data_IF_482084932662
#
_entry.id   IF_482084932662
#
_cell.length_a   1.000
_cell.length_b   1.000
_cell.length_c   1.000
_cell.angle_alpha   90.00
_cell.angle_beta   90.00
_cell.angle_gamma   90.00
#
_symmetry.space_group_name_H-M   'P 1'
#
loop_
_entity.id
_entity.type
_entity.pdbx_description
1 polymer ?
#
# COMPACT_ATOMS: atom_id res chain seq x y z
N UNK A 1 34.75 25.33 15.74
CA UNK A 1 34.94 26.77 15.96
C UNK A 1 35.47 26.93 14.15
N UNK A 2 34.49 26.93 13.42
CA UNK A 2 32.99 28.39 13.25
C UNK A 2 32.35 27.92 12.03
N UNK A 3 31.09 28.04 11.76
CA UNK A 3 30.28 29.04 12.11
C UNK A 3 28.67 28.76 11.77
N UNK A 4 28.07 29.25 12.71
CA UNK A 4 26.61 29.22 12.67
C UNK A 4 26.05 29.85 11.15
N UNK A 5 25.09 29.01 10.66
CA UNK A 5 23.95 29.79 9.92
C UNK A 5 22.36 29.15 10.48
N UNK A 6 22.10 29.38 11.85
CA UNK A 6 21.21 29.75 12.52
C UNK A 6 20.27 30.46 11.54
N UNK A 7 19.90 30.65 10.32
CA UNK A 7 18.96 31.64 10.24
C UNK A 7 17.77 31.74 10.52
N UNK A 8 17.03 32.56 11.36
CA UNK A 8 15.98 32.68 12.45
C UNK A 8 14.95 31.85 11.73
N UNK A 9 14.03 31.08 12.43
CA UNK A 9 12.84 30.86 11.86
C UNK A 9 11.77 32.00 11.48
N UNK A 10 11.21 32.18 10.62
CA UNK A 10 10.17 32.79 9.87
C UNK A 10 8.95 31.84 10.51
N UNK A 11 8.69 32.66 12.13
CA UNK A 11 7.91 32.56 13.32
C UNK A 11 6.36 32.43 12.39
N UNK A 12 6.18 30.85 12.09
CA UNK A 12 5.42 30.71 11.90
C UNK A 12 4.19 29.81 12.90
N UNK A 13 3.16 30.23 13.39
CA UNK A 13 2.80 28.89 14.48
C UNK A 13 2.13 27.23 14.25
N UNK A 14 2.34 27.35 12.87
CA UNK A 14 1.88 26.17 12.29
C UNK A 14 2.76 24.98 12.26
N UNK A 15 2.17 23.84 11.69
CA UNK A 15 3.25 21.99 11.62
C UNK A 15 3.35 22.66 9.93
N UNK A 16 4.25 22.30 10.27
CA UNK A 16 5.36 21.96 8.92
C UNK A 16 5.34 20.59 7.84
N UNK A 17 5.37 21.23 6.75
CA UNK A 17 5.48 19.75 5.90
C UNK A 17 6.91 19.64 5.13
N UNK A 18 7.86 18.96 5.16
CA UNK A 18 9.38 18.75 4.10
C UNK A 18 8.33 18.45 2.60
N UNK A 19 9.25 19.22 1.87
CA UNK A 19 9.20 19.63 0.46
C UNK A 19 10.36 19.55 -0.17
N UNK A 20 10.09 18.84 -1.43
CA UNK A 20 11.56 18.29 -2.44
C UNK A 20 11.33 19.76 -3.60
N UNK A 21 12.39 20.32 -3.70
CA UNK A 21 12.51 20.98 -4.97
C UNK A 21 13.25 21.18 -5.57
N UNK A 22 14.24 22.19 -7.03
CA UNK A 22 15.08 22.40 -7.41
C UNK A 22 15.37 23.91 -7.03
N UNK A 23 16.83 24.25 -7.18
CA UNK A 23 17.70 25.43 -7.66
C UNK A 23 17.59 25.66 -8.69
N UNK A 24 17.99 26.76 -9.11
CA UNK A 24 17.96 27.71 -10.51
C UNK A 24 18.88 26.52 -11.30
N UNK A 25 19.79 26.26 -11.03
CA UNK A 25 20.89 25.01 -11.22
C UNK A 25 20.63 23.78 -11.58
N UNK A 26 19.47 23.48 -10.93
CA UNK A 26 18.58 21.92 -11.30
C UNK A 26 18.97 20.93 -10.02
N UNK A 27 19.46 21.67 -8.90
CA UNK A 27 20.01 20.94 -8.04
C UNK A 27 19.06 20.69 -6.73
N UNK A 28 18.52 19.02 -6.52
CA UNK A 28 17.63 19.24 -5.56
C UNK A 28 17.65 19.75 -4.19
N UNK A 29 16.89 19.97 -3.55
CA UNK A 29 16.71 20.81 -2.54
C UNK A 29 15.49 20.76 -1.40
N UNK A 30 16.05 20.37 -0.10
CA UNK A 30 15.19 20.44 0.78
C UNK A 30 14.73 21.40 1.53
N UNK A 31 13.48 21.93 2.19
CA UNK A 31 12.68 22.93 2.97
C UNK A 31 11.56 22.62 3.49
N UNK A 32 11.21 23.11 4.45
CA UNK A 32 10.02 22.64 5.18
C UNK A 32 9.05 24.10 5.00
N UNK A 33 7.93 23.90 4.52
CA UNK A 33 7.03 24.69 4.38
C UNK A 33 5.45 24.08 5.14
N UNK A 34 4.94 25.58 5.33
CA UNK A 34 3.76 25.66 6.46
C UNK A 34 2.59 24.97 5.94
N UNK A 35 2.06 23.87 6.55
CA UNK A 35 0.55 23.55 5.69
C UNK A 35 -0.47 24.24 5.68
N UNK A 36 -0.42 25.30 6.82
CA UNK A 36 -1.90 25.87 6.63
C UNK A 36 -1.15 27.45 5.85
N UNK A 37 -0.27 28.11 5.66
CA UNK A 37 -0.59 29.25 4.79
C UNK A 37 0.32 28.85 4.00
N UNK A 38 1.30 28.25 3.32
CA UNK A 38 2.27 27.99 2.65
C UNK A 38 3.62 28.88 2.61
N UNK A 39 3.68 29.94 3.64
CA UNK A 39 4.98 30.12 3.95
C UNK A 39 6.40 29.03 4.15
N UNK A 40 7.21 29.40 3.84
CA UNK A 40 8.93 28.65 3.64
C UNK A 40 8.95 28.80 5.17
N UNK A 41 8.99 27.62 6.51
CA UNK A 41 10.00 27.68 7.31
C UNK A 41 11.34 27.69 7.68
N UNK A 42 11.58 26.79 7.06
CA UNK A 42 13.15 27.09 7.13
C UNK A 42 13.94 27.38 5.45
N UNK A 43 14.90 27.48 5.87
CA UNK A 43 15.97 27.84 4.55
C UNK A 43 16.11 26.65 3.60
N UNK A 44 16.14 26.52 2.35
CA UNK A 44 16.29 25.62 1.59
C UNK A 44 17.75 24.82 2.12
N UNK A 45 17.67 23.43 2.27
CA UNK A 45 19.32 22.57 2.21
C UNK A 45 19.78 21.90 1.13
N UNK A 46 20.94 21.97 0.61
CA UNK A 46 21.33 21.16 -0.72
C UNK A 46 21.08 19.71 0.08
N UNK A 47 20.92 18.83 -1.26
CA UNK A 47 20.82 17.35 -0.52
C UNK A 47 21.97 16.74 -0.81
N UNK A 48 22.30 15.76 -0.17
CA UNK A 48 24.46 15.56 -0.47
C UNK A 48 23.48 13.80 -1.12
N UNK A 49 24.71 12.92 -1.21
CA UNK A 49 24.50 11.82 -2.01
C UNK A 49 23.41 11.18 -1.08
N UNK A 50 24.41 11.04 0.20
CA UNK A 50 23.91 10.31 1.45
C UNK A 50 22.43 10.88 2.19
N UNK A 51 21.75 12.01 1.65
CA UNK A 51 20.41 11.82 2.00
C UNK A 51 19.61 11.31 0.83
N UNK A 52 20.25 11.26 -0.62
CA UNK A 52 19.51 10.51 -1.44
C UNK A 52 19.13 9.03 -1.38
N UNK A 53 19.89 8.68 -0.15
CA UNK A 53 20.12 7.07 -0.42
C UNK A 53 18.64 6.64 0.59
N UNK A 54 18.59 7.83 2.05
CA UNK A 54 17.53 7.34 3.12
C UNK A 54 16.67 8.05 2.40
N UNK A 55 16.15 8.73 1.43
CA UNK A 55 14.63 8.78 1.14
C UNK A 55 14.14 7.67 -0.22
N UNK A 56 14.87 6.87 -0.41
CA UNK A 56 14.84 5.55 -1.08
C UNK A 56 14.17 4.72 -0.07
N UNK A 57 15.21 4.21 0.82
CA UNK A 57 14.39 3.68 2.01
C UNK A 57 13.44 3.89 2.62
N UNK A 58 12.45 4.67 2.44
CA UNK A 58 11.26 4.98 2.98
C UNK A 58 9.89 4.96 1.97
N UNK A 59 9.37 4.11 2.14
CA UNK A 59 8.09 3.89 1.56
C UNK A 59 7.95 4.19 -0.22
N UNK A 60 7.99 3.27 -0.93
CA UNK A 60 7.09 3.56 -1.87
C UNK A 60 5.10 3.61 -1.87
N UNK A 61 5.19 3.66 -0.72
CA UNK A 61 3.35 4.02 -0.11
C UNK A 61 3.33 5.25 -0.16
N UNK A 62 4.13 6.34 -0.12
CA UNK A 62 3.63 8.28 -0.01
C UNK A 62 4.33 8.53 -1.12
N UNK A 63 4.61 7.84 -2.70
CA UNK A 63 5.15 8.79 -3.52
C UNK A 63 3.79 8.54 -4.56
N UNK A 64 3.07 7.55 -4.57
CA UNK A 64 1.53 7.73 -5.19
C UNK A 64 0.19 8.92 -4.37
N UNK A 65 0.59 9.57 -3.16
CA UNK A 65 -0.34 10.83 -2.84
C UNK A 65 -0.14 12.23 -3.87
N UNK A 66 0.92 12.03 -4.87
CA UNK A 66 1.41 13.20 -5.73
C UNK A 66 -0.13 13.32 -6.98
N UNK A 67 -1.09 12.77 -6.82
CA UNK A 67 -2.27 12.79 -7.28
C UNK A 67 -3.53 14.05 -6.54
N UNK A 68 -2.97 14.48 -5.00
CA UNK A 68 -3.57 14.77 -4.44
C UNK A 68 -3.55 16.86 -4.91
N UNK A 69 -3.60 17.08 -5.89
CA UNK A 69 -4.29 18.54 -6.13
C UNK A 69 -3.67 19.73 -5.34
N UNK A 70 -2.69 20.25 -6.18
CA UNK A 70 -2.12 21.48 -6.82
C UNK A 70 -2.96 22.26 -7.07
N UNK A 71 -4.48 22.93 -6.10
CA UNK A 71 -5.06 23.93 -6.42
C UNK A 71 -4.50 25.19 -6.83
N UNK A 72 -5.29 25.87 -7.91
CA UNK A 72 -5.56 27.08 -7.77
C UNK A 72 -4.22 28.11 -7.56
N UNK A 73 -3.55 28.99 -8.97
CA UNK A 73 -4.16 29.98 -9.21
C UNK A 73 -4.54 30.37 -10.71
N UNK A 74 -5.21 31.76 -11.36
CA UNK A 74 -4.80 32.18 -12.49
C UNK A 74 -5.53 31.47 -14.44
N UNK A 75 -6.95 31.31 -14.32
CA UNK A 75 -7.61 32.56 -14.48
C UNK A 75 -8.56 32.98 -14.97
N UNK A 76 -9.58 34.05 -14.59
CA UNK A 76 -10.71 34.20 -14.88
C UNK A 76 -11.29 34.66 -16.22
N UNK A 77 -10.48 33.83 -17.29
CA UNK A 77 -10.22 34.38 -18.24
C UNK A 77 -10.81 32.89 -19.65
N UNK A 78 -11.31 31.61 -19.10
CA UNK A 78 -11.09 30.82 -19.94
C UNK A 78 -12.19 30.62 -19.96
N UNK A 79 -12.41 30.14 -21.84
CA UNK A 79 -13.28 29.62 -22.48
C UNK A 79 -14.24 28.43 -22.07
N UNK A 80 -15.49 28.41 -21.89
CA UNK A 80 -16.14 27.14 -22.37
C UNK A 80 -15.24 25.66 -22.60
N UNK A 81 -14.99 26.01 -24.09
CA UNK A 81 -13.97 25.49 -24.12
C UNK A 81 -12.84 24.63 -23.66
N UNK A 82 -12.03 25.45 -23.01
CA UNK A 82 -11.08 25.39 -22.63
C UNK A 82 -11.41 24.48 -21.09
N UNK A 83 -12.22 24.50 -20.56
CA UNK A 83 -12.83 24.14 -18.69
C UNK A 83 -13.20 22.13 -19.87
N UNK A 84 -13.86 22.81 -20.88
CA UNK A 84 -14.77 20.96 -21.04
C UNK A 84 -12.93 20.32 -21.65
N UNK A 85 -12.36 20.34 -22.10
CA UNK A 85 -11.01 19.78 -22.88
C UNK A 85 -10.40 19.40 -21.46
N UNK A 86 -9.87 20.13 -20.48
CA UNK A 86 -9.54 19.93 -19.71
C UNK A 86 -10.24 18.54 -18.74
N UNK A 87 -11.40 18.40 -18.73
CA UNK A 87 -12.30 17.38 -17.59
C UNK A 87 -12.46 16.69 -18.53
N UNK A 88 -12.38 16.65 -19.76
CA UNK A 88 -12.01 15.44 -20.81
C UNK A 88 -10.35 14.77 -20.45
N UNK A 89 -9.57 15.83 -20.48
CA UNK A 89 -8.19 14.64 -20.30
C UNK A 89 -7.93 14.45 -18.69
N UNK A 90 -8.32 15.02 -17.53
CA UNK A 90 -8.60 14.40 -16.66
C UNK A 90 -9.24 12.95 -16.41
N UNK A 91 -10.54 13.76 -16.94
CA UNK A 91 -11.03 12.06 -16.84
C UNK A 91 -10.13 11.25 -17.93
N UNK A 92 -10.10 11.16 -18.90
CA UNK A 92 -9.22 10.36 -19.60
C UNK A 92 -7.22 9.85 -19.18
N UNK A 93 -6.65 10.64 -18.31
CA UNK A 93 -5.94 10.58 -17.16
C UNK A 93 -6.38 9.93 -16.28
N UNK A 94 -7.52 9.76 -15.42
CA UNK A 94 -8.18 8.80 -14.47
C UNK A 94 -8.47 7.37 -15.08
N UNK A 95 -8.66 7.65 -16.25
CA UNK A 95 -9.27 6.02 -17.19
C UNK A 95 -7.69 5.82 -17.38
N UNK A 96 -6.87 6.13 -17.74
CA UNK A 96 -6.03 5.51 -17.89
C UNK A 96 -4.90 4.90 -16.75
N UNK A 97 -4.88 5.46 -15.52
CA UNK A 97 -3.84 5.75 -14.57
C UNK A 97 -5.12 4.13 -13.60
N UNK A 98 -6.61 3.79 -13.81
CA UNK A 98 -7.33 2.90 -13.61
C UNK A 98 -7.20 1.88 -14.61
N UNK A 99 -7.05 2.16 -15.50
CA UNK A 99 -6.68 0.69 -16.29
C UNK A 99 -4.88 0.19 -16.42
N UNK A 100 -4.42 1.05 -16.02
CA UNK A 100 -2.70 0.15 -15.78
C UNK A 100 -2.59 -0.16 -14.50
N UNK A 101 -3.38 -0.10 -13.61
CA UNK A 101 -3.33 -0.39 -12.00
C UNK A 101 -4.57 -1.96 -12.31
N UNK A 102 -5.27 -2.09 -13.19
CA UNK A 102 -5.86 -3.36 -13.41
C UNK A 102 -5.02 -5.12 -14.02
N UNK A 103 -3.30 -4.40 -14.46
CA UNK A 103 -2.82 -5.66 -14.80
C UNK A 103 -1.75 -6.00 -13.36
N UNK A 104 -2.11 -5.48 -12.41
CA UNK A 104 -0.99 -5.80 -11.08
C UNK A 104 -1.89 -6.89 -10.12
N UNK A 105 -1.17 -7.61 -9.74
CA UNK A 105 -2.08 -9.19 -8.94
C UNK A 105 -1.94 -8.32 -7.38
N UNK A 106 -2.95 -8.20 -6.92
CA UNK A 106 -3.75 -8.02 -5.97
C UNK A 106 -3.66 -8.94 -4.78
N UNK A 107 -3.29 -8.85 -3.64
CA UNK A 107 -3.32 -9.69 -2.46
C UNK A 107 -4.74 -9.31 -1.34
N UNK A 108 -5.91 -10.12 -0.67
CA UNK A 108 -7.17 -9.96 -0.10
C UNK A 108 -6.58 -10.61 1.02
N UNK A 109 -7.11 -9.74 1.83
CA UNK A 109 -7.53 -10.88 3.38
C UNK A 109 -9.36 -10.65 3.44
N UNK A 110 -9.84 -12.35 3.87
CA UNK A 110 -10.89 -12.27 4.52
C UNK A 110 -10.81 -12.86 5.63
N UNK A 111 -11.72 -12.07 6.42
CA UNK A 111 -12.53 -12.93 7.86
C UNK A 111 -13.77 -13.34 7.58
N UNK A 112 -13.31 -14.58 7.80
CA UNK A 112 -14.73 -15.82 7.88
C UNK A 112 -15.50 -16.55 9.58
N UNK A 113 -16.42 -16.62 9.18
CA UNK A 113 -16.97 -17.23 10.40
C UNK A 113 -16.23 -17.94 11.34
N UNK A 114 -16.50 -18.42 12.53
CA UNK A 114 -15.80 -18.77 13.54
C UNK A 114 -14.33 -18.35 13.85
N UNK A 115 -13.65 -17.08 13.47
CA UNK A 115 -12.78 -16.42 14.00
C UNK A 115 -11.75 -17.22 12.78
N UNK A 116 -11.90 -17.64 11.47
CA UNK A 116 -11.28 -18.28 10.29
C UNK A 116 -10.45 -16.71 9.37
N UNK A 117 -9.89 -16.81 8.66
CA UNK A 117 -9.51 -16.09 7.64
C UNK A 117 -8.78 -16.81 6.46
N UNK A 118 -9.24 -16.19 5.38
CA UNK A 118 -8.45 -16.46 4.22
C UNK A 118 -7.43 -15.45 3.44
N UNK A 119 -6.50 -16.14 2.53
CA UNK A 119 -5.76 -14.86 2.03
C UNK A 119 -6.03 -15.45 0.68
N UNK A 120 -5.95 -14.45 -0.20
CA UNK A 120 -6.13 -14.91 -2.21
C UNK A 120 -5.32 -14.23 -2.66
N UNK A 121 -5.07 -14.67 -4.05
CA UNK A 121 -4.54 -13.34 -4.85
C UNK A 121 -5.39 -13.57 -6.16
N UNK A 122 -5.13 -11.85 -6.54
CA UNK A 122 -6.02 -11.80 -8.22
C UNK A 122 -6.20 -10.85 -8.69
N UNK A 123 -5.98 -10.71 -10.14
CA UNK A 123 -5.70 -9.23 -10.93
C UNK A 123 -7.12 -8.57 -10.62
N UNK A 124 -8.25 -9.22 -10.64
CA UNK A 124 -9.87 -8.36 -10.23
C UNK A 124 -9.92 -9.24 -8.71
N UNK A 125 -9.29 -8.13 -7.91
CA UNK A 125 -9.95 -8.58 -6.64
C UNK A 125 -11.29 -8.35 -6.32
N UNK A 126 -11.82 -7.27 -6.74
CA UNK A 126 -13.45 -7.28 -6.30
C UNK A 126 -14.08 -8.13 -6.70
N UNK A 127 -14.21 -8.75 -8.33
CA UNK A 127 -14.93 -9.74 -8.63
C UNK A 127 -14.58 -11.02 -7.49
N UNK A 128 -13.47 -11.25 -7.53
CA UNK A 128 -13.01 -12.62 -6.74
C UNK A 128 -13.47 -12.79 -5.58
N UNK A 129 -13.67 -11.42 -4.61
CA UNK A 129 -14.26 -11.71 -3.68
C UNK A 129 -15.39 -11.65 -3.28
N UNK A 130 -16.41 -11.04 -4.04
CA UNK A 130 -17.57 -10.92 -4.37
C UNK A 130 -18.64 -12.34 -5.18
N UNK A 131 -17.34 -13.16 -5.74
CA UNK A 131 -17.50 -14.61 -5.78
C UNK A 131 -17.36 -15.03 -4.34
N UNK A 132 -16.50 -14.89 -3.51
CA UNK A 132 -16.13 -15.49 -2.13
C UNK A 132 -17.73 -15.26 -1.47
N UNK A 133 -17.63 -14.32 -1.43
CA UNK A 133 -19.36 -14.11 -0.69
C UNK A 133 -20.51 -14.66 -1.20
N UNK A 134 -20.85 -14.64 -2.70
CA UNK A 134 -21.61 -15.21 -3.51
C UNK A 134 -21.56 -17.16 -3.03
N UNK A 135 -20.48 -17.35 -2.60
CA UNK A 135 -20.52 -19.00 -2.29
C UNK A 135 -20.02 -19.77 -3.42
N UNK A 136 -19.28 -18.82 -4.18
CA UNK A 136 -18.62 -18.91 -5.65
C UNK A 136 -16.50 -19.15 -5.11
N UNK A 137 -17.13 -19.50 -4.40
CA UNK A 137 -15.22 -19.02 -3.73
C UNK A 137 -14.85 -20.54 -3.75
N UNK A 138 -13.05 -20.47 -2.85
CA UNK A 138 -12.16 -21.61 -2.41
C UNK A 138 -13.52 -22.20 -1.55
N UNK A 139 -12.89 -23.95 -1.72
CA UNK A 139 -13.43 -24.61 -0.67
C UNK A 139 -13.17 -24.20 0.90
N UNK A 140 -12.52 -24.01 1.34
CA UNK A 140 -12.53 -23.07 2.66
C UNK A 140 -13.50 -21.79 3.19
N UNK A 141 -13.67 -21.15 1.92
CA UNK A 141 -14.76 -20.58 2.01
C UNK A 141 -16.15 -20.44 2.01
N UNK A 142 -16.18 -21.71 1.06
CA UNK A 142 -17.58 -22.05 0.61
C UNK A 142 -18.09 -23.38 2.58
N UNK A 143 -17.55 -23.29 3.17
CA UNK A 143 -17.26 -24.59 4.43
C UNK A 143 -17.50 -23.32 5.38
N UNK A 144 -16.80 -21.99 5.16
CA UNK A 144 -16.75 -20.69 6.87
C UNK A 144 -16.99 -19.80 5.87
N UNK A 145 -18.18 -19.44 5.61
CA UNK A 145 -18.62 -17.97 5.32
C UNK A 145 -18.01 -16.60 5.41
N UNK A 146 -17.65 -15.53 4.47
CA UNK A 146 -17.26 -14.41 4.46
C UNK A 146 -18.38 -13.90 5.40
N UNK A 147 -17.57 -13.26 6.18
CA UNK A 147 -17.82 -12.01 6.92
C UNK A 147 -17.22 -10.78 6.39
N UNK A 148 -15.91 -10.52 6.53
CA UNK A 148 -16.14 -8.94 5.71
C UNK A 148 -14.51 -9.07 4.97
N UNK A 149 -14.52 -7.84 4.50
CA UNK A 149 -12.67 -7.68 3.71
C UNK A 149 -12.40 -6.92 4.58
N UNK A 150 -10.79 -8.04 5.04
CA UNK A 150 -9.38 -6.73 6.19
C UNK A 150 -9.13 -6.18 5.50
N UNK A 151 -8.35 -6.71 4.12
CA UNK A 151 -6.98 -6.09 3.60
C UNK A 151 -7.40 -6.24 2.13
N UNK A 152 -7.29 -5.44 1.40
CA UNK A 152 -6.66 -5.73 -0.46
C UNK A 152 -5.99 -4.62 -0.92
N UNK A 153 -4.56 -5.18 -1.10
CA UNK A 153 -3.30 -4.01 -1.65
C UNK A 153 -2.71 -5.07 -3.11
N UNK A 154 -2.32 -3.90 -3.83
CA UNK A 154 -1.81 -4.31 -5.15
C UNK A 154 -0.34 -4.50 -4.52
N UNK A 155 0.12 -5.26 -4.97
CA UNK A 155 1.15 -6.27 -4.92
C UNK A 155 2.38 -5.29 -5.87
N UNK A 156 1.89 -4.89 -6.93
CA UNK A 156 2.80 -3.41 -7.88
C UNK A 156 3.41 -4.74 -8.81
N UNK A 157 3.57 -6.52 -8.88
CA UNK A 157 3.94 -6.65 -9.87
C UNK A 157 3.14 -7.64 -10.51
N UNK A 158 3.02 -8.11 -11.76
CA UNK A 158 2.47 -8.96 -12.50
C UNK A 158 2.95 -10.59 -13.12
N UNK A 159 4.08 -10.41 -11.75
CA UNK A 159 4.69 -11.75 -11.35
C UNK A 159 3.75 -13.09 -10.80
N UNK A 160 2.92 -13.73 -11.28
CA UNK A 160 2.62 -14.70 -9.77
C UNK A 160 2.97 -15.27 -8.90
N UNK A 161 3.97 -15.76 -9.14
CA UNK A 161 5.39 -16.40 -8.37
C UNK A 161 5.79 -15.41 -7.11
N UNK A 162 6.34 -14.45 -7.87
CA UNK A 162 6.21 -13.35 -6.57
C UNK A 162 5.28 -12.93 -5.82
N UNK A 163 3.66 -13.04 -6.24
CA UNK A 163 2.44 -12.31 -6.03
C UNK A 163 2.39 -13.60 -4.80
N UNK A 164 2.76 -14.83 -5.33
CA UNK A 164 2.34 -16.00 -4.44
C UNK A 164 3.51 -16.38 -2.92
N UNK A 165 5.07 -15.30 -3.01
CA UNK A 165 5.67 -15.57 -1.80
C UNK A 165 5.08 -14.60 -1.40
N UNK A 166 4.82 -13.62 -1.81
CA UNK A 166 3.98 -12.41 -1.09
C UNK A 166 2.97 -12.49 0.13
N UNK A 167 2.04 -13.78 -0.67
CA UNK A 167 0.62 -14.24 -0.41
C UNK A 167 1.15 -14.93 0.55
N UNK A 168 2.20 -15.85 0.69
CA UNK A 168 2.96 -17.20 1.67
C UNK A 168 3.35 -16.56 2.70
N UNK A 169 3.78 -15.38 2.87
CA UNK A 169 4.22 -14.55 3.78
C UNK A 169 3.04 -13.92 4.75
N UNK A 170 2.11 -13.68 4.00
CA UNK A 170 0.59 -13.13 5.04
C UNK A 170 0.44 -14.06 5.53
N UNK A 171 -0.24 -15.26 5.22
CA UNK A 171 -0.38 -16.49 5.42
C UNK A 171 0.10 -17.06 6.49
N UNK A 172 1.43 -17.00 6.65
CA UNK A 172 2.58 -17.22 7.20
C UNK A 172 1.67 -16.07 8.79
N UNK A 173 2.05 -15.13 8.38
CA UNK A 173 2.20 -14.09 9.62
C UNK A 173 0.48 -14.15 10.46
N UNK A 174 -0.28 -14.49 9.75
CA UNK A 174 -2.06 -14.77 10.33
C UNK A 174 -1.55 -15.91 10.86
N UNK A 175 -0.93 -16.85 10.37
CA UNK A 175 -1.06 -18.09 11.07
C UNK A 175 -0.24 -17.75 12.64
N UNK A 176 0.37 -17.61 12.37
CA UNK A 176 1.08 -17.18 14.10
C UNK A 176 0.37 -16.40 14.60
N UNK A 177 -0.68 -15.17 14.24
CA UNK A 177 -1.33 -14.48 15.06
C UNK A 177 -2.90 -15.40 15.86
N UNK A 178 -3.52 -15.90 14.75
CA UNK A 178 -4.65 -16.45 14.59
C UNK A 178 -4.47 -18.08 14.88
N UNK A 179 -3.25 -19.17 14.60
CA UNK A 179 -3.01 -20.30 14.74
C UNK A 179 -3.24 -20.86 13.44
N UNK A 180 -2.76 -21.61 12.61
CA UNK A 180 -2.16 -22.28 11.79
C UNK A 180 -3.75 -23.36 11.17
N UNK A 181 -4.27 -23.44 12.07
CA UNK A 181 -5.92 -23.99 11.82
C UNK A 181 -6.69 -23.79 11.46
N UNK A 182 -6.46 -22.15 11.54
CA UNK A 182 -7.67 -20.74 11.48
C UNK A 182 -7.91 -20.04 9.92
N UNK A 183 -6.45 -20.35 9.28
CA UNK A 183 -6.55 -19.57 8.46
C UNK A 183 -5.87 -20.49 7.16
N UNK A 184 -6.01 -20.24 5.73
CA UNK A 184 -5.82 -20.96 4.73
C UNK A 184 -5.75 -20.01 3.41
N UNK A 185 -5.01 -20.12 2.62
CA UNK A 185 -4.48 -19.05 1.22
C UNK A 185 -2.97 -19.98 1.05
N UNK A 186 -2.50 -19.29 -0.67
CA UNK A 186 -1.89 -19.90 -1.08
C UNK A 186 -1.40 -21.42 -0.46
N UNK A 187 -0.43 -22.42 -0.60
CA UNK A 187 0.09 -23.58 -0.49
C UNK A 187 -0.82 -24.01 0.68
N UNK A 188 -1.26 -23.30 1.55
CA UNK A 188 -1.75 -24.06 2.63
C UNK A 188 -3.39 -23.71 2.69
N UNK A 189 -4.01 -23.89 1.06
CA UNK A 189 -5.66 -23.79 0.27
C UNK A 189 -6.37 -24.46 1.08
N UNK A 190 -5.41 -26.20 1.70
CA UNK A 190 -6.22 -27.18 1.44
C UNK A 190 -7.45 -27.41 2.92
N UNK A 191 -8.64 -27.76 3.01
CA UNK A 191 -9.22 -28.17 3.74
C UNK A 191 -9.06 -28.73 4.76
N UNK A 192 -8.34 -30.02 4.85
CA UNK A 192 -8.02 -31.12 5.51
C UNK A 192 -6.66 -30.33 6.15
N UNK A 193 -6.72 -30.68 7.67
CA UNK A 193 -5.70 -30.35 8.56
C UNK A 193 -4.73 -31.10 8.48
N UNK A 194 -4.87 -32.58 8.08
CA UNK A 194 -3.75 -33.50 7.70
C UNK A 194 -2.56 -32.57 6.77
N UNK A 195 -3.54 -32.74 5.62
CA UNK A 195 -2.79 -31.93 4.20
C UNK A 195 -1.79 -30.31 4.60
N UNK A 196 -2.48 -29.74 5.35
CA UNK A 196 -1.99 -28.41 5.68
C UNK A 196 -0.58 -28.81 6.48
N UNK A 197 -0.79 -29.88 7.75
CA UNK A 197 0.45 -29.98 8.96
C UNK A 197 1.15 -30.55 8.06
N UNK A 198 0.91 -31.35 7.10
CA UNK A 198 2.13 -32.29 6.02
C UNK A 198 3.00 -30.96 5.34
N UNK A 199 2.06 -30.16 4.83
CA UNK A 199 2.60 -29.02 3.74
C UNK A 199 3.65 -28.23 5.18
N UNK A 200 2.77 -28.08 6.20
CA UNK A 200 3.98 -26.90 7.26
C UNK A 200 5.18 -27.59 7.76
N UNK A 201 4.97 -29.15 7.79
CA UNK A 201 6.10 -29.92 8.13
C UNK A 201 7.50 -30.06 7.15
N UNK A 202 6.82 -30.12 5.77
CA UNK A 202 8.02 -29.81 4.60
C UNK A 202 8.46 -28.74 4.48
N UNK A 203 7.95 -27.53 4.94
CA UNK A 203 8.23 -26.14 5.17
C UNK A 203 9.11 -26.11 6.03
N UNK A 204 9.32 -26.78 7.08
CA UNK A 204 9.80 -26.76 8.00
C UNK A 204 9.58 -25.26 9.30
N UNK A 205 8.26 -25.01 8.95
CA UNK A 205 7.08 -23.87 9.41
C UNK A 205 6.68 -24.51 11.12
N UNK A 206 5.75 -25.83 10.91
CA UNK A 206 5.13 -26.45 11.60
C UNK A 206 5.68 -25.95 13.44
N UNK A 207 6.80 -26.26 13.68
CA UNK A 207 7.56 -26.26 15.49
C UNK A 207 7.26 -24.86 15.73
N UNK A 208 7.26 -24.03 14.66
CA UNK A 208 7.53 -22.38 15.18
C UNK A 208 5.95 -22.18 15.22
N UNK A 209 4.75 -22.35 14.36
CA UNK A 209 4.02 -21.97 14.62
C UNK A 209 3.37 -22.60 15.82
N UNK A 210 3.56 -23.60 16.36
CA UNK A 210 3.06 -24.18 17.63
C UNK A 210 3.25 -23.96 18.94
N UNK A 211 4.43 -23.37 18.83
CA UNK A 211 4.98 -22.83 19.98
C UNK A 211 4.54 -21.57 20.79
N UNK A 212 4.21 -20.40 19.61
CA UNK A 212 3.47 -19.50 19.78
C UNK A 212 1.89 -19.23 20.07
N UNK A 213 1.22 -20.58 20.39
CA UNK A 213 -0.13 -20.45 20.68
C UNK A 213 -0.30 -20.66 21.91
N UNK A 214 -1.26 -19.28 22.67
CA UNK A 214 -1.14 -18.97 23.97
C UNK A 214 -2.06 -20.85 24.55
N UNK A 215 -1.38 -21.02 25.39
CA UNK A 215 -1.65 -22.26 26.29
C UNK A 215 -3.39 -21.85 26.70
N UNK A 216 -4.85 -22.54 25.57
CA UNK A 216 -6.08 -22.48 26.43
C UNK A 216 -5.49 -23.09 28.15
#
# INVERSE_FOLDING_TARGET
MTEQLYRSPIDCPHQGEERLAHDKNGNPILYSQCIACGKRITDPIKLTPTHRESLNSLSIYDRDRAVEVRRIERCSSRTPAAHERRRERRTREEQLVTATRRDYISIYVLQLEGNRFYVGQSVDPHDRISAHFDGNGSAWTRLHKPIKLLECRPTNTRNWKLAEDIENEIVISLMCTYGWRNVRGGFWSNTSEEDVRRSLRAHDLLQDLEKQQPTR
#
